data_IF_848848260568
#
_entry.id   IF_848848260568
#
_cell.length_a   1.000
_cell.length_b   1.000
_cell.length_c   1.000
_cell.angle_alpha   90.00
_cell.angle_beta   90.00
_cell.angle_gamma   90.00
#
_symmetry.space_group_name_H-M   'P 1'
#
loop_
_entity.id
_entity.type
_entity.pdbx_description
1 polymer ?
#
# COMPACT_ATOMS: atom_id res chain seq x y z
N UNK A 1 -20.22 10.55 -17.95
CA UNK A 1 -19.53 9.28 -17.90
C UNK A 1 -18.28 9.82 -18.60
N UNK A 2 -17.02 9.58 -18.46
CA UNK A 2 -15.99 9.03 -19.06
C UNK A 2 -15.01 9.79 -18.01
N UNK A 3 -14.44 8.88 -17.37
CA UNK A 3 -13.20 9.36 -16.29
C UNK A 3 -11.87 8.73 -16.86
N UNK A 4 -11.19 9.14 -18.15
CA UNK A 4 -9.97 9.03 -18.90
C UNK A 4 -9.15 9.06 -17.90
N UNK A 5 -8.22 8.19 -17.49
CA UNK A 5 -7.11 7.75 -16.80
C UNK A 5 -6.59 6.74 -17.16
N UNK A 6 -5.60 7.24 -18.66
CA UNK A 6 -4.82 6.49 -18.93
C UNK A 6 -3.73 5.89 -18.21
N UNK A 7 -3.76 4.22 -18.35
CA UNK A 7 -2.14 3.90 -17.24
C UNK A 7 -1.46 3.60 -18.49
N UNK A 8 -0.06 4.58 -18.12
CA UNK A 8 0.88 4.60 -18.87
C UNK A 8 2.01 3.68 -17.35
N UNK A 9 2.39 2.76 -17.29
CA UNK A 9 3.67 2.34 -16.62
C UNK A 9 4.95 3.08 -16.99
N UNK A 10 5.27 3.77 -16.36
CA UNK A 10 6.81 4.39 -16.58
C UNK A 10 7.74 3.42 -16.00
N UNK A 11 8.19 2.54 -16.50
CA UNK A 11 9.73 1.69 -16.34
C UNK A 11 10.17 2.69 -15.01
N UNK A 12 10.95 2.03 -13.79
CA UNK A 12 11.57 2.34 -12.94
C UNK A 12 11.86 1.01 -11.90
N UNK A 13 12.57 0.59 -11.87
CA UNK A 13 12.69 -0.85 -11.25
C UNK A 13 13.33 -0.27 -9.88
N UNK A 14 12.83 -0.17 -8.72
CA UNK A 14 13.11 -0.46 -7.40
C UNK A 14 12.42 -0.79 -6.02
N UNK A 15 12.52 -2.08 -5.56
CA UNK A 15 11.48 -2.85 -4.81
C UNK A 15 10.02 -2.07 -4.50
N UNK A 16 9.75 -3.32 -5.45
CA UNK A 16 8.04 -3.58 -5.68
C UNK A 16 7.27 -3.46 -3.97
N UNK A 17 6.26 -2.63 -3.93
CA UNK A 17 5.43 -2.99 -2.77
C UNK A 17 4.42 -3.74 -2.76
N UNK A 18 4.49 -4.99 -1.80
CA UNK A 18 3.57 -6.27 -1.98
C UNK A 18 2.06 -5.34 -1.66
N UNK A 19 1.99 -4.46 -1.98
CA UNK A 19 0.25 -3.94 -2.06
C UNK A 19 -0.68 -4.21 -3.01
N UNK A 20 0.38 -4.86 -4.54
CA UNK A 20 -0.36 -4.85 -5.58
C UNK A 20 -0.96 -6.34 -5.31
N UNK A 21 -0.15 -7.89 -4.86
CA UNK A 21 0.10 -9.06 -4.09
C UNK A 21 -1.36 -8.89 -3.60
N UNK A 22 -1.23 -8.37 -2.94
CA UNK A 22 -2.24 -8.48 -1.52
C UNK A 22 -3.69 -8.11 -2.18
N UNK A 23 -3.94 -7.59 -2.93
CA UNK A 23 -4.87 -6.35 -3.70
C UNK A 23 -5.55 -7.39 -4.97
N UNK A 24 -4.78 -7.84 -5.51
CA UNK A 24 -5.18 -9.35 -6.27
C UNK A 24 -5.57 -10.35 -5.56
N UNK A 25 -5.32 -11.04 -4.60
CA UNK A 25 -4.93 -11.77 -3.82
C UNK A 25 -6.87 -11.60 -3.04
N UNK A 26 -7.04 -10.04 -2.76
CA UNK A 26 -8.20 -9.98 -2.19
C UNK A 26 -9.30 -9.73 -3.52
N UNK A 27 -9.25 -9.89 -4.67
CA UNK A 27 -9.98 -9.67 -5.43
C UNK A 27 -10.21 -8.47 -5.91
N UNK A 28 -8.99 -7.31 -5.91
CA UNK A 28 -9.54 -5.88 -5.64
C UNK A 28 -9.17 -4.68 -6.33
N UNK A 29 -9.69 -4.09 -7.20
CA UNK A 29 -9.74 -2.91 -8.14
C UNK A 29 -8.58 -1.90 -7.62
N UNK A 30 -8.02 -1.19 -8.57
CA UNK A 30 -7.17 0.12 -7.86
C UNK A 30 -7.90 0.88 -7.26
N UNK A 31 -9.01 1.66 -7.59
CA UNK A 31 -10.22 2.02 -7.76
C UNK A 31 -10.93 1.76 -5.94
N UNK A 32 -11.36 0.41 -5.98
CA UNK A 32 -11.93 -0.31 -5.05
C UNK A 32 -11.03 -0.36 -3.90
N UNK A 33 -9.85 -0.15 -4.00
CA UNK A 33 -8.83 -0.51 -2.80
C UNK A 33 -8.93 1.40 -2.17
N UNK A 34 -8.67 2.09 -3.62
CA UNK A 34 -8.83 3.58 -3.20
C UNK A 34 -10.02 3.96 -2.48
N UNK A 35 -11.37 3.69 -2.74
CA UNK A 35 -12.60 3.48 -1.83
C UNK A 35 -12.65 3.45 -0.54
N UNK A 36 -12.30 1.72 -0.54
CA UNK A 36 -12.72 1.07 0.78
C UNK A 36 -11.33 2.15 2.04
N UNK A 37 -9.76 2.31 1.69
CA UNK A 37 -8.81 3.50 1.92
C UNK A 37 -9.68 4.52 2.76
N UNK A 38 -10.42 5.49 1.84
CA UNK A 38 -10.61 6.80 1.73
C UNK A 38 -9.56 7.27 1.03
N UNK A 39 -8.67 7.19 0.03
CA UNK A 39 -8.11 7.44 -0.37
C UNK A 39 -7.82 7.70 -2.16
N UNK A 40 -7.14 8.78 -2.69
CA UNK A 40 -7.06 8.81 -4.15
C UNK A 40 -6.12 7.44 -4.83
N UNK A 41 -7.14 7.25 -6.18
CA UNK A 41 -6.00 6.08 -7.12
C UNK A 41 -4.96 6.17 -7.70
N UNK A 42 -4.55 7.84 -7.57
CA UNK A 42 -3.41 8.03 -7.56
C UNK A 42 -2.54 7.99 -6.50
N UNK A 43 -2.72 7.90 -5.64
CA UNK A 43 -1.97 7.67 -4.21
C UNK A 43 -1.60 6.00 -4.17
N UNK A 44 -3.11 5.55 -4.83
CA UNK A 44 -2.48 3.63 -4.65
C UNK A 44 -1.91 3.53 -5.85
N UNK A 45 -1.97 4.25 -6.64
CA UNK A 45 -1.06 3.81 -8.07
C UNK A 45 0.87 3.83 -7.13
N UNK A 46 0.78 5.71 -6.51
CA UNK A 46 2.26 5.66 -6.45
C UNK A 46 2.68 4.53 -5.23
N UNK A 47 1.86 4.54 -4.57
CA UNK A 47 2.37 3.25 -3.38
C UNK A 47 2.55 1.97 -3.86
N UNK A 48 1.60 1.51 -4.59
CA UNK A 48 1.88 0.24 -5.40
C UNK A 48 3.39 0.07 -6.73
N UNK A 49 3.93 1.68 -6.67
CA UNK A 49 5.33 1.52 -7.50
C UNK A 49 6.13 2.27 -6.50
N UNK A 50 6.34 1.93 -5.20
CA UNK A 50 7.33 2.33 -4.15
C UNK A 50 7.15 2.98 -3.53
N UNK A 51 6.13 4.22 -4.09
CA UNK A 51 6.90 6.10 -3.05
C UNK A 51 6.26 5.45 -1.71
N UNK A 52 7.18 6.84 -1.20
CA UNK A 52 6.73 6.93 0.43
C UNK A 52 5.10 7.85 0.29
N UNK A 53 4.61 7.08 1.45
CA UNK A 53 3.08 7.69 1.63
C UNK A 53 3.21 7.72 3.24
N UNK A 54 2.27 8.46 3.58
CA UNK A 54 1.60 8.79 5.10
C UNK A 54 1.42 7.59 5.91
N UNK A 55 1.79 7.13 6.81
CA UNK A 55 1.51 6.54 8.11
C UNK A 55 -0.21 6.55 8.33
N UNK A 56 -0.59 7.84 7.63
CA UNK A 56 -2.12 7.73 7.68
C UNK A 56 -2.84 7.43 6.88
N UNK A 57 -2.42 7.20 5.31
CA UNK A 57 -2.78 6.44 4.44
C UNK A 57 -2.04 5.50 4.52
N UNK A 58 -0.98 4.28 4.94
CA UNK A 58 -1.03 2.86 5.00
C UNK A 58 -1.75 2.25 6.05
N UNK A 59 -2.42 3.15 7.42
CA UNK A 59 -2.93 3.04 7.97
C UNK A 59 -4.63 2.66 7.06
N UNK A 60 -5.08 2.88 6.63
CA UNK A 60 -6.58 3.25 6.03
C UNK A 60 -6.11 1.84 5.14
N UNK A 61 -5.06 2.21 4.03
CA UNK A 61 -5.03 0.77 3.51
C UNK A 61 -5.15 -0.43 3.70
N UNK A 62 -4.28 -0.53 5.41
CA UNK A 62 -4.11 -1.97 6.12
C UNK A 62 -5.90 -2.19 6.40
N UNK A 63 -6.68 -1.05 6.96
CA UNK A 63 -7.57 -1.55 7.56
C UNK A 63 -9.09 -1.76 6.24
N UNK A 64 -8.30 -1.22 4.74
CA UNK A 64 -8.90 -1.87 3.42
C UNK A 64 -8.49 -2.86 3.58
N UNK A 65 -7.66 -3.53 3.32
CA UNK A 65 -7.43 -4.73 3.25
C UNK A 65 -7.32 -5.88 4.50
N UNK A 66 -8.36 -5.44 5.59
CA UNK A 66 -8.61 -6.14 6.81
C UNK A 66 -7.19 -6.95 7.31
N UNK A 67 -6.17 -6.51 7.36
CA UNK A 67 -4.97 -6.71 7.64
C UNK A 67 -4.66 -5.63 9.21
N UNK A 68 -3.58 -5.94 9.80
CA UNK A 68 -3.61 -5.70 11.16
C UNK A 68 -1.94 -4.51 10.89
N UNK A 69 -1.46 -3.35 12.20
CA UNK A 69 -0.46 -2.74 11.83
C UNK A 69 0.79 -3.68 11.77
N UNK A 70 1.11 -4.68 12.27
CA UNK A 70 1.57 -5.67 12.62
C UNK A 70 2.37 -6.47 11.37
N UNK A 71 1.16 -6.05 10.42
CA UNK A 71 1.43 -7.20 9.13
C UNK A 71 2.03 -6.19 8.36
N UNK A 72 1.78 -4.33 8.47
CA UNK A 72 2.45 -3.50 7.77
C UNK A 72 3.45 -3.77 7.20
N UNK A 73 4.45 -4.36 8.21
CA UNK A 73 5.60 -4.52 7.51
C UNK A 73 6.05 -5.47 6.06
N UNK A 74 4.79 -6.00 5.78
CA UNK A 74 4.64 -6.97 4.89
C UNK A 74 4.64 -6.57 3.72
N UNK A 75 3.76 -5.66 3.86
CA UNK A 75 3.01 -5.15 3.02
C UNK A 75 3.64 -3.79 2.00
N UNK A 76 4.47 -3.30 2.92
CA UNK A 76 5.71 -2.09 3.06
C UNK A 76 6.88 -2.04 3.77
N UNK A 77 7.47 -2.87 3.44
CA UNK A 77 9.04 -3.70 3.71
C UNK A 77 10.22 -2.44 3.67
N UNK A 78 10.08 -1.32 2.47
CA UNK A 78 11.15 -0.23 2.53
C UNK A 78 10.86 0.80 3.39
N UNK A 79 9.08 1.16 4.30
CA UNK A 79 9.27 2.00 5.06
C UNK A 79 8.88 1.60 6.67
N UNK A 80 9.38 0.86 6.77
CA UNK A 80 9.20 0.36 7.74
C UNK A 80 10.42 0.33 8.87
N UNK A 81 11.16 1.38 8.81
CA UNK A 81 12.25 2.16 9.11
C UNK A 81 12.42 1.44 10.19
N UNK A 82 13.07 0.31 10.95
CA UNK A 82 13.20 -0.63 12.53
C UNK A 82 13.42 0.49 13.20
N UNK A 83 11.95 0.61 13.56
CA UNK A 83 11.71 0.92 15.14
C UNK A 83 12.22 -0.07 16.02
N UNK A 84 13.56 0.71 16.69
CA UNK A 84 13.43 -0.85 17.56
C UNK A 84 12.49 -0.45 18.41
N UNK A 85 12.38 -2.11 18.60
CA UNK A 85 11.31 -2.64 19.70
C UNK A 85 12.60 -3.85 20.10
N UNK A 86 13.36 -3.35 20.95
CA UNK A 86 14.43 -4.35 21.80
C UNK A 86 13.10 -5.94 22.22
N UNK A 87 13.31 -6.57 21.63
CA UNK A 87 13.95 -7.83 22.82
C UNK A 87 13.91 -7.41 24.42
N UNK A 88 13.17 -9.02 24.38
CA UNK A 88 13.24 -9.90 25.69
C UNK A 88 12.61 -9.26 27.46
N UNK A 89 11.98 -10.24 27.68
CA UNK A 89 11.71 -10.38 29.24
C UNK A 89 10.53 -10.87 29.66
N UNK A 90 11.06 -12.23 29.53
CA UNK A 90 9.69 -13.12 30.53
C UNK A 90 8.70 -13.14 30.91
#
# INVERSE_FOLDING_TARGET
>A
MEASQGSTPARGGAAVNRVQKFREAALMAKAELARRAGVSESTVDRIEAGHDCRMETKRKILFALGLTIQESGKLFPRHNGATRQRAGGE
#
